data_IF_148773916164
#
_entry.id   IF_148773916164
#
_cell.length_a   1.000
_cell.length_b   1.000
_cell.length_c   1.000
_cell.angle_alpha   90.00
_cell.angle_beta   90.00
_cell.angle_gamma   90.00
#
_symmetry.space_group_name_H-M   'P 1'
#
loop_
_entity.id
_entity.type
_entity.pdbx_description
1 polymer ?
#
# COMPACT_ATOMS: atom_id res chain seq x y z
N UNK A 1 15.74 -7.77 21.03
CA UNK A 1 16.50 -9.08 20.11
C UNK A 1 15.55 -8.61 18.99
N UNK A 2 15.96 -7.94 17.91
CA UNK A 2 15.57 -7.58 16.67
C UNK A 2 15.36 -8.79 16.05
N UNK A 3 13.95 -9.09 15.68
CA UNK A 3 14.09 -10.17 14.41
C UNK A 3 13.69 -9.27 13.55
N UNK A 4 14.89 -8.92 12.40
CA UNK A 4 14.98 -8.86 11.05
C UNK A 4 13.94 -9.99 10.26
N UNK A 5 12.54 -9.90 10.25
CA UNK A 5 11.83 -10.62 9.16
C UNK A 5 12.38 -10.48 7.97
N UNK A 6 12.95 -11.36 7.03
CA UNK A 6 13.84 -11.00 5.44
C UNK A 6 12.33 -10.97 4.94
N UNK A 7 12.51 -10.13 3.98
CA UNK A 7 11.37 -9.94 2.72
C UNK A 7 10.65 -11.45 2.37
N UNK A 8 11.68 -12.32 1.92
CA UNK A 8 11.21 -13.64 1.89
C UNK A 8 10.75 -14.42 2.53
N UNK A 9 10.86 -14.70 4.32
CA UNK A 9 10.03 -14.52 5.34
C UNK A 9 8.86 -13.55 5.54
N UNK A 10 8.50 -12.56 4.92
CA UNK A 10 7.51 -11.82 5.05
C UNK A 10 6.35 -12.03 4.01
N UNK A 11 7.40 -12.56 2.86
CA UNK A 11 6.29 -12.41 1.65
C UNK A 11 5.94 -13.81 1.05
N UNK A 12 6.84 -14.61 1.74
CA UNK A 12 6.97 -16.07 1.33
C UNK A 12 7.61 -16.54 -0.17
N UNK A 13 7.84 -17.53 -0.42
CA UNK A 13 8.69 -17.78 -1.81
C UNK A 13 7.42 -17.61 -2.85
N UNK A 14 7.49 -16.71 -3.86
CA UNK A 14 6.94 -16.85 -4.82
C UNK A 14 6.53 -18.09 -5.70
N UNK A 15 5.50 -18.48 -5.97
CA UNK A 15 4.98 -19.35 -6.82
C UNK A 15 4.95 -19.41 -8.05
N UNK A 16 5.50 -20.29 -9.14
CA UNK A 16 5.50 -20.55 -10.45
C UNK A 16 4.09 -19.78 -11.28
N UNK A 17 3.66 -19.61 -10.59
CA UNK A 17 1.78 -18.83 -10.92
C UNK A 17 2.72 -17.77 -10.72
N UNK A 18 3.28 -17.00 -9.41
CA UNK A 18 3.03 -15.01 -9.25
C UNK A 18 4.23 -14.70 -10.03
N UNK A 19 5.06 -15.75 -10.70
CA UNK A 19 6.32 -15.45 -11.77
C UNK A 19 5.96 -15.35 -13.15
N UNK A 20 5.10 -15.92 -13.54
CA UNK A 20 4.61 -15.77 -14.63
C UNK A 20 3.79 -14.72 -14.78
N UNK A 21 3.14 -14.13 -13.99
CA UNK A 21 2.20 -12.88 -14.02
C UNK A 21 3.41 -11.89 -13.96
N UNK A 22 4.03 -11.82 -13.16
CA UNK A 22 5.00 -10.29 -13.17
C UNK A 22 6.05 -10.52 -14.40
N UNK A 23 6.47 -11.27 -14.68
CA UNK A 23 7.29 -11.52 -16.36
C UNK A 23 5.86 -10.95 -17.69
N UNK A 24 4.55 -11.09 -17.24
CA UNK A 24 3.37 -10.62 -18.41
C UNK A 24 3.80 -8.95 -18.13
N UNK A 25 3.30 -8.52 -16.89
CA UNK A 25 3.31 -6.94 -16.36
C UNK A 25 4.46 -6.49 -16.83
N UNK A 26 5.23 -6.50 -16.26
CA UNK A 26 6.42 -6.06 -17.27
C UNK A 26 6.72 -5.80 -18.51
N UNK A 27 6.06 -6.50 -19.33
CA UNK A 27 6.31 -6.43 -20.96
C UNK A 27 5.19 -5.69 -21.54
N UNK A 28 4.07 -5.46 -20.61
CA UNK A 28 2.91 -4.64 -20.90
C UNK A 28 3.12 -2.85 -20.84
N UNK A 29 3.87 -2.88 -19.17
CA UNK A 29 4.33 -1.14 -18.83
C UNK A 29 5.70 -1.00 -20.03
N UNK A 30 6.88 -1.54 -20.87
CA UNK A 30 7.25 -0.76 -21.31
C UNK A 30 7.09 -0.43 -23.27
N UNK A 31 4.96 0.04 -23.62
CA UNK A 31 5.04 -0.08 -24.71
C UNK A 31 4.54 1.42 -24.63
N UNK A 32 4.08 2.18 -23.40
CA UNK A 32 3.70 3.67 -23.60
C UNK A 32 4.48 4.50 -22.81
N UNK A 33 5.30 5.39 -23.44
CA UNK A 33 6.09 6.31 -22.54
C UNK A 33 6.53 7.13 -24.02
N UNK A 34 6.01 8.84 -23.59
CA UNK A 34 7.15 9.84 -24.84
C UNK A 34 6.04 11.26 -23.70
N UNK A 35 7.44 11.78 -23.26
CA UNK A 35 7.91 13.30 -23.12
C UNK A 35 6.63 14.26 -22.51
N UNK A 36 6.56 15.12 -21.70
CA UNK A 36 7.08 16.52 -22.10
C UNK A 36 7.42 17.01 -20.40
N UNK A 37 8.23 17.82 -20.02
CA UNK A 37 8.66 18.33 -19.07
C UNK A 37 8.18 19.50 -18.47
N UNK A 38 6.93 20.10 -17.63
CA UNK A 38 7.23 21.61 -17.54
C UNK A 38 7.38 21.87 -15.51
N UNK A 39 7.99 23.05 -15.82
CA UNK A 39 8.35 23.64 -15.19
C UNK A 39 7.32 23.74 -13.74
N UNK A 40 7.32 23.12 -13.19
CA UNK A 40 6.06 23.29 -11.60
C UNK A 40 6.89 24.42 -10.81
N UNK A 41 6.03 25.30 -10.44
CA UNK A 41 6.25 26.63 -9.23
C UNK A 41 5.52 26.21 -8.09
N UNK A 42 6.26 26.21 -6.87
CA UNK A 42 5.87 25.68 -5.32
C UNK A 42 5.07 26.65 -5.12
N UNK A 43 3.45 26.10 -4.57
CA UNK A 43 2.16 27.44 -3.94
C UNK A 43 2.77 27.48 -2.72
N UNK A 44 2.88 29.00 -2.11
CA UNK A 44 3.40 29.61 -1.02
C UNK A 44 2.24 29.39 0.07
N UNK A 45 2.14 28.28 0.52
CA UNK A 45 0.91 28.92 1.41
C UNK A 45 1.42 30.05 2.74
N UNK A 46 0.85 31.26 2.81
CA UNK A 46 1.06 31.75 3.88
C UNK A 46 1.61 31.31 4.91
N UNK A 47 2.59 31.23 5.52
CA UNK A 47 3.20 31.25 6.27
C UNK A 47 2.64 31.76 7.85
N UNK A 48 1.80 30.53 8.25
CA UNK A 48 1.39 30.22 9.55
C UNK A 48 2.01 29.87 10.72
N UNK A 49 2.35 30.31 12.03
CA UNK A 49 3.29 29.46 12.56
C UNK A 49 2.88 28.30 13.22
N UNK A 50 1.17 27.68 12.87
CA UNK A 50 0.56 26.76 13.08
C UNK A 50 0.54 25.79 11.66
N UNK A 51 0.64 26.42 10.78
CA UNK A 51 0.59 25.71 9.27
C UNK A 51 1.28 24.64 8.85
N UNK A 52 0.71 24.13 7.86
CA UNK A 52 2.09 22.68 7.33
C UNK A 52 3.19 23.43 6.88
N UNK A 53 4.34 22.46 6.85
CA UNK A 53 5.31 22.79 7.01
C UNK A 53 5.51 22.96 5.26
N UNK A 54 6.31 23.92 4.76
CA UNK A 54 6.41 24.47 3.15
C UNK A 54 8.08 23.55 2.43
N UNK A 55 8.01 22.56 3.85
CA UNK A 55 9.39 21.90 3.55
C UNK A 55 9.19 21.18 1.67
N UNK A 56 9.48 20.99 1.00
CA UNK A 56 9.49 19.85 -0.27
C UNK A 56 11.29 19.95 -0.49
N UNK A 57 11.54 18.73 -0.30
CA UNK A 57 12.89 18.65 -0.38
C UNK A 57 12.75 16.48 -1.36
N UNK A 58 14.05 16.75 -2.50
CA UNK A 58 13.84 15.57 -3.75
C UNK A 58 15.37 15.13 -2.49
N UNK A 59 15.55 13.79 -2.83
CA UNK A 59 16.36 13.26 -2.78
C UNK A 59 16.83 11.58 -3.60
N UNK A 60 17.44 11.51 -4.26
CA UNK A 60 17.93 10.28 -5.29
C UNK A 60 17.76 8.49 -4.12
N UNK A 61 18.56 9.31 -2.01
CA UNK A 61 18.58 7.62 -2.14
C UNK A 61 17.22 7.63 -1.05
N UNK A 62 16.44 6.94 -1.42
CA UNK A 62 14.97 6.93 0.03
C UNK A 62 15.89 6.93 1.44
N UNK A 63 16.83 6.33 2.02
CA UNK A 63 17.48 6.51 3.07
C UNK A 63 17.60 7.87 3.44
N UNK A 64 18.21 8.69 2.92
CA UNK A 64 18.82 9.98 2.89
C UNK A 64 17.32 10.92 3.31
N UNK A 65 16.08 10.54 2.34
CA UNK A 65 14.73 11.36 2.63
C UNK A 65 14.23 10.76 3.75
N UNK A 66 14.42 9.46 4.32
CA UNK A 66 13.52 8.88 5.61
C UNK A 66 14.81 9.39 6.61
N UNK A 67 15.43 9.78 6.78
CA UNK A 67 16.34 10.45 7.62
C UNK A 67 16.17 12.06 7.63
N UNK A 68 16.18 12.67 6.99
CA UNK A 68 15.25 13.81 6.84
C UNK A 68 13.96 13.84 7.12
N UNK A 69 12.95 13.43 7.34
CA UNK A 69 11.73 13.04 7.56
C UNK A 69 11.87 12.87 9.55
N UNK A 70 12.85 11.83 10.13
CA UNK A 70 13.36 11.44 10.97
C UNK A 70 13.50 12.73 11.73
N UNK A 71 14.84 13.40 11.37
CA UNK A 71 15.39 14.78 12.13
C UNK A 71 14.31 15.44 12.34
N UNK A 72 12.86 15.63 11.99
CA UNK A 72 12.16 16.98 11.68
C UNK A 72 10.58 16.59 12.34
N UNK A 73 10.40 17.35 13.47
CA UNK A 73 8.80 16.47 14.22
C UNK A 73 8.05 17.16 13.53
N UNK A 74 7.70 18.19 12.30
CA UNK A 74 5.90 18.78 12.11
C UNK A 74 5.72 18.01 10.99
N UNK A 75 5.60 16.90 11.25
CA UNK A 75 4.87 16.12 10.17
C UNK A 75 5.07 16.08 8.72
N UNK A 76 6.18 15.52 8.37
CA UNK A 76 6.71 15.49 7.07
C UNK A 76 6.42 14.43 6.82
N UNK A 77 6.27 13.61 5.81
CA UNK A 77 6.36 12.52 5.28
C UNK A 77 7.19 12.49 3.85
N UNK A 78 7.28 11.37 3.61
CA UNK A 78 8.21 10.38 2.79
C UNK A 78 7.30 10.08 1.60
N UNK A 79 7.43 10.38 0.52
CA UNK A 79 7.13 10.11 -0.75
C UNK A 79 8.21 9.62 -2.05
N UNK A 80 7.34 8.39 -2.65
CA UNK A 80 8.70 7.87 -3.75
C UNK A 80 7.75 8.30 -4.77
N UNK A 81 8.48 9.08 -6.17
CA UNK A 81 7.61 9.41 -7.79
C UNK A 81 9.10 8.95 -8.52
N UNK A 82 8.18 8.43 -9.53
CA UNK A 82 8.87 8.28 -10.72
C UNK A 82 8.64 9.81 -11.66
N UNK A 83 9.99 10.10 -11.67
CA UNK A 83 10.27 11.19 -12.75
C UNK A 83 10.22 11.20 -14.08
N UNK A 84 10.70 11.94 -14.88
CA UNK A 84 10.03 12.04 -16.55
C UNK A 84 11.16 11.14 -16.90
N UNK A 85 12.48 10.59 -16.51
CA UNK A 85 13.38 9.38 -17.13
C UNK A 85 13.04 8.39 -16.16
N UNK A 86 11.70 7.95 -15.92
CA UNK A 86 11.36 6.72 -14.84
C UNK A 86 12.27 6.38 -13.94
N UNK A 87 12.73 7.40 -13.46
CA UNK A 87 13.81 7.20 -12.51
C UNK A 87 12.89 7.56 -10.96
N UNK A 88 13.22 6.48 -10.06
CA UNK A 88 12.42 6.95 -8.62
C UNK A 88 13.41 7.76 -8.06
N UNK A 89 12.49 8.91 -7.58
CA UNK A 89 13.12 9.55 -6.93
C UNK A 89 12.36 9.85 -5.66
N UNK A 90 12.74 10.51 -4.50
CA UNK A 90 12.16 10.44 -3.22
C UNK A 90 11.97 11.87 -2.19
N UNK A 91 11.03 12.46 -2.17
CA UNK A 91 10.33 13.73 -1.57
C UNK A 91 9.99 13.41 -0.21
N UNK A 92 10.75 14.83 0.78
CA UNK A 92 9.91 14.73 1.93
C UNK A 92 9.40 15.99 2.06
N UNK A 93 8.04 16.00 2.31
CA UNK A 93 7.05 17.12 2.43
C UNK A 93 6.14 16.70 3.66
N UNK A 94 5.16 17.90 3.46
CA UNK A 94 3.78 18.07 4.37
C UNK A 94 2.90 17.16 3.67
N UNK A 95 1.78 16.26 3.96
CA UNK A 95 1.07 15.71 3.55
C UNK A 95 0.38 16.85 2.51
N UNK A 96 -0.40 17.95 3.45
CA UNK A 96 -1.10 19.24 3.06
C UNK A 96 -0.65 19.79 1.33
N UNK A 97 0.83 19.63 2.07
CA UNK A 97 1.72 20.44 1.26
C UNK A 97 1.99 19.68 -0.47
N UNK A 98 2.22 18.45 -0.43
CA UNK A 98 2.44 17.73 -1.45
C UNK A 98 0.94 17.09 -2.13
N UNK A 99 -0.30 17.17 -1.45
CA UNK A 99 -1.48 16.86 -2.00
C UNK A 99 -1.83 18.02 -2.74
N UNK A 100 -1.31 19.36 -2.45
CA UNK A 100 -1.42 20.90 -3.39
C UNK A 100 -1.04 20.40 -4.85
N UNK A 101 0.49 20.37 -4.79
CA UNK A 101 1.02 19.77 -6.04
C UNK A 101 0.06 19.00 -6.69
N UNK A 102 0.37 17.97 -5.72
CA UNK A 102 0.00 16.64 -7.02
C UNK A 102 -1.30 16.64 -7.44
N UNK A 103 -2.19 17.43 -6.88
CA UNK A 103 -3.59 17.19 -7.39
C UNK A 103 -3.60 18.01 -8.92
N UNK A 104 -2.75 19.34 -9.29
CA UNK A 104 -2.54 19.98 -10.03
C UNK A 104 -1.34 19.20 -10.93
N UNK A 105 -0.76 18.24 -10.89
CA UNK A 105 0.25 17.70 -11.57
C UNK A 105 -0.73 16.91 -12.93
N UNK A 106 -0.70 17.34 -13.90
CA UNK A 106 -0.76 17.28 -15.21
C UNK A 106 -0.23 15.73 -15.82
N UNK A 107 0.48 15.35 -15.25
CA UNK A 107 1.48 14.45 -15.78
C UNK A 107 0.41 12.82 -15.77
N UNK A 108 0.30 12.75 -16.33
CA UNK A 108 -0.54 11.37 -16.72
C UNK A 108 0.47 10.33 -16.41
N UNK A 109 1.79 10.26 -16.00
CA UNK A 109 2.65 9.18 -16.09
C UNK A 109 3.33 9.02 -14.81
N UNK A 110 3.22 9.85 -13.67
CA UNK A 110 4.15 10.53 -12.63
C UNK A 110 3.03 9.45 -11.40
N UNK A 111 3.52 7.95 -11.33
CA UNK A 111 3.00 7.74 -10.33
C UNK A 111 4.09 7.68 -9.03
N UNK A 112 2.84 7.89 -7.91
CA UNK A 112 3.45 8.66 -6.70
C UNK A 112 3.14 7.40 -5.27
N UNK A 113 4.42 6.79 -4.64
CA UNK A 113 3.89 5.95 -3.28
C UNK A 113 4.28 7.21 -2.24
N UNK A 114 3.38 6.32 -1.18
CA UNK A 114 3.73 6.60 0.53
C UNK A 114 4.86 5.56 0.27
N UNK A 115 5.66 6.53 1.09
CA UNK A 115 6.66 5.40 1.89
C UNK A 115 6.24 4.88 3.64
N UNK A 116 6.13 4.04 3.80
CA UNK A 116 5.79 3.26 5.02
C UNK A 116 6.83 2.89 5.37
N UNK A 117 7.33 3.94 6.73
CA UNK A 117 9.03 3.63 6.94
C UNK A 117 8.90 2.68 8.12
N UNK A 118 9.99 1.74 8.12
CA UNK A 118 10.04 0.46 9.14
C UNK A 118 9.98 1.00 10.66
N UNK A 119 9.54 0.05 11.12
CA UNK A 119 9.27 0.18 12.43
C UNK A 119 8.17 1.32 13.33
N UNK A 120 7.44 2.32 12.04
CA UNK A 120 6.98 3.44 12.71
C UNK A 120 5.32 2.82 12.16
N UNK A 121 4.30 3.31 13.28
CA UNK A 121 3.17 2.97 13.67
C UNK A 121 2.02 3.63 12.46
N UNK A 122 1.60 2.60 11.72
CA UNK A 122 0.76 1.92 10.58
C UNK A 122 -0.41 1.70 11.13
N UNK A 123 -1.36 2.06 9.83
CA UNK A 123 -2.52 1.43 9.61
C UNK A 123 -3.02 0.01 8.99
N UNK A 124 -3.63 -0.62 9.04
CA UNK A 124 -4.07 -1.78 8.75
C UNK A 124 -4.25 -1.77 7.11
N UNK A 125 -3.70 -2.16 6.39
CA UNK A 125 -3.68 -1.87 5.72
C UNK A 125 -3.22 -3.55 4.15
N UNK A 126 -4.33 -3.87 3.49
CA UNK A 126 -4.11 -4.48 1.91
C UNK A 126 -4.00 -4.22 1.00
N UNK A 127 -3.41 -4.96 0.10
CA UNK A 127 -3.48 -4.60 -1.45
C UNK A 127 -3.54 -6.45 -1.66
N UNK A 128 -4.80 -6.02 -2.64
CA UNK A 128 -5.34 -7.15 -2.66
C UNK A 128 -5.59 -7.33 -4.51
N UNK A 129 -5.08 -8.32 -4.93
CA UNK A 129 -5.47 -7.99 -6.52
C UNK A 129 -4.60 -9.39 -7.12
N UNK A 130 -5.12 -9.77 -8.80
CA UNK A 130 -5.43 -11.56 -9.38
C UNK A 130 -5.67 -11.09 -10.61
N UNK A 131 -5.23 -11.20 -11.32
CA UNK A 131 -5.41 -11.18 -12.65
C UNK A 131 -6.53 -12.11 -13.20
N UNK A 132 -7.71 -11.31 -13.64
CA UNK A 132 -9.19 -11.78 -13.97
C UNK A 132 -9.36 -13.11 -15.24
N UNK A 133 -7.96 -12.84 -16.16
CA UNK A 133 -7.66 -14.12 -17.24
C UNK A 133 -7.16 -15.58 -16.78
N UNK A 134 -7.04 -15.91 -15.65
CA UNK A 134 -6.41 -16.81 -15.10
C UNK A 134 -7.29 -17.24 -13.81
N UNK A 135 -8.58 -16.19 -13.32
CA UNK A 135 -9.65 -16.40 -12.61
C UNK A 135 -10.75 -16.36 -13.70
N UNK A 136 -11.39 -16.87 -14.30
CA UNK A 136 -12.39 -16.15 -14.80
C UNK A 136 -13.62 -16.55 -13.86
N UNK A 137 -13.75 -17.11 -13.18
CA UNK A 137 -15.12 -18.05 -12.38
C UNK A 137 -15.13 -16.98 -11.30
N UNK A 138 -14.25 -16.02 -10.61
CA UNK A 138 -14.02 -15.95 -9.41
C UNK A 138 -14.59 -14.40 -9.46
N UNK A 139 -15.64 -14.35 -8.42
CA UNK A 139 -16.36 -12.91 -8.24
C UNK A 139 -15.45 -12.39 -7.14
N UNK A 140 -15.07 -11.25 -7.77
CA UNK A 140 -13.97 -10.50 -6.76
C UNK A 140 -14.46 -9.65 -5.81
N UNK A 141 -15.56 -9.17 -5.93
CA UNK A 141 -16.47 -8.39 -5.15
C UNK A 141 -16.58 -9.08 -3.72
N UNK A 142 -17.36 -9.99 -4.25
CA UNK A 142 -17.87 -11.12 -2.90
C UNK A 142 -16.61 -11.62 -2.45
N UNK A 143 -15.50 -12.15 -2.68
CA UNK A 143 -14.16 -12.17 -2.13
C UNK A 143 -13.90 -11.46 -1.48
N UNK A 144 -13.48 -10.04 -1.76
CA UNK A 144 -12.53 -8.82 -0.81
C UNK A 144 -13.91 -8.94 0.39
N UNK A 145 -15.60 -8.77 0.38
CA UNK A 145 -16.25 -8.32 1.32
C UNK A 145 -16.50 -9.94 2.31
N UNK A 146 -15.90 -10.66 1.60
CA UNK A 146 -15.76 -12.40 2.75
C UNK A 146 -14.25 -11.78 3.34
N UNK A 147 -13.43 -11.47 2.61
CA UNK A 147 -11.47 -11.15 3.20
C UNK A 147 -12.40 -9.98 4.32
N UNK A 148 -12.66 -9.47 4.33
CA UNK A 148 -12.99 -7.80 5.38
C UNK A 148 -13.76 -8.28 6.24
N UNK A 149 -14.52 -9.15 6.73
CA UNK A 149 -15.58 -9.78 7.20
C UNK A 149 -14.61 -10.50 8.18
N UNK A 150 -13.51 -11.31 7.39
CA UNK A 150 -12.85 -12.56 8.43
C UNK A 150 -11.99 -11.86 8.73
N UNK A 151 -11.40 -10.41 9.03
CA UNK A 151 -10.43 -9.67 8.97
C UNK A 151 -11.11 -8.80 10.45
N UNK A 152 -12.18 -8.46 9.85
CA UNK A 152 -12.75 -7.90 11.10
C UNK A 152 -13.38 -8.37 12.19
N UNK A 153 -13.50 -9.98 12.05
CA UNK A 153 -13.76 -11.06 13.06
C UNK A 153 -12.67 -11.11 14.14
N UNK A 154 -11.75 -11.04 12.94
CA UNK A 154 -10.17 -11.27 13.33
C UNK A 154 -9.86 -10.43 14.90
N UNK A 155 -9.81 -9.03 13.96
CA UNK A 155 -9.74 -7.81 14.93
C UNK A 155 -11.00 -7.81 15.73
N UNK A 156 -11.66 -8.42 16.04
CA UNK A 156 -12.70 -8.41 17.18
C UNK A 156 -11.71 -9.34 18.51
N UNK A 157 -11.62 -10.53 17.85
CA UNK A 157 -10.94 -11.51 18.30
C UNK A 157 -9.94 -11.77 19.34
N UNK A 158 -8.87 -11.12 18.63
CA UNK A 158 -7.67 -10.77 19.22
C UNK A 158 -7.55 -9.47 19.72
N UNK A 159 -8.46 -8.31 19.61
CA UNK A 159 -8.12 -7.21 19.94
C UNK A 159 -9.52 -6.56 20.73
N UNK A 160 -10.39 -7.01 20.62
CA UNK A 160 -11.71 -6.29 20.75
C UNK A 160 -12.32 -5.18 19.79
N UNK A 161 -11.60 -4.84 19.05
CA UNK A 161 -11.30 -3.74 17.82
C UNK A 161 -12.81 -4.22 17.14
N UNK A 162 -13.93 -3.47 17.25
CA UNK A 162 -14.84 -3.45 16.53
C UNK A 162 -14.92 -2.27 15.24
N UNK A 163 -15.06 -2.77 14.47
CA UNK A 163 -15.25 -2.27 13.05
C UNK A 163 -16.12 -2.29 11.98
N UNK A 164 -16.28 -1.22 11.35
CA UNK A 164 -17.40 -1.24 10.71
C UNK A 164 -17.33 -0.96 8.91
N UNK A 165 -18.06 -0.86 8.57
CA UNK A 165 -17.82 -0.60 6.28
C UNK A 165 -17.14 0.89 6.63
N UNK A 166 -17.44 1.93 7.56
CA UNK A 166 -17.49 3.22 7.16
C UNK A 166 -15.59 3.38 7.74
N UNK A 167 -15.66 2.55 8.49
CA UNK A 167 -13.61 2.87 9.51
C UNK A 167 -13.10 2.08 8.16
N UNK A 168 -13.19 1.87 6.49
CA UNK A 168 -13.04 1.52 5.22
C UNK A 168 -12.55 2.11 4.85
N UNK A 169 -11.62 2.41 4.05
CA UNK A 169 -11.33 3.10 2.78
C UNK A 169 -11.34 2.42 1.62
N UNK A 170 -11.61 2.19 1.14
CA UNK A 170 -11.51 0.70 -0.08
C UNK A 170 -10.91 2.10 -1.69
N UNK A 171 -9.88 1.80 -2.34
CA UNK A 171 -9.69 1.97 -3.33
C UNK A 171 -9.33 1.09 -4.72
N UNK A 172 -10.31 1.09 -5.44
CA UNK A 172 -10.62 0.20 -6.64
C UNK A 172 -9.43 0.84 -7.97
N UNK A 173 -8.79 -0.04 -8.08
CA UNK A 173 -7.88 0.03 -9.17
C UNK A 173 -7.96 -0.80 -10.42
N UNK A 174 -9.00 -1.78 -10.48
CA UNK A 174 -9.08 -2.65 -11.18
C UNK A 174 -9.25 -2.27 -12.55
N UNK A 175 -8.94 -3.06 -13.49
CA UNK A 175 -9.15 -2.94 -14.86
C UNK A 175 -9.80 -3.55 -15.79
N UNK A 176 -10.02 -3.91 -16.67
CA UNK A 176 -10.32 -5.16 -17.45
C UNK A 176 -10.05 -6.58 -17.38
N UNK A 177 -8.86 -6.37 -17.49
CA UNK A 177 -7.70 -7.96 -17.26
C UNK A 177 -7.27 -7.89 -15.84
N UNK A 178 -7.25 -6.89 -14.50
CA UNK A 178 -7.19 -7.06 -12.92
C UNK A 178 -8.01 -7.01 -12.42
N UNK A 179 -8.29 -7.75 -11.46
CA UNK A 179 -9.17 -7.03 -10.29
C UNK A 179 -8.10 -6.62 -9.01
N UNK A 180 -8.10 -5.19 -8.90
CA UNK A 180 -6.98 -4.43 -8.00
C UNK A 180 -7.58 -3.92 -6.94
N UNK A 181 -7.50 -3.79 -5.76
CA UNK A 181 -8.42 -2.99 -4.37
C UNK A 181 -7.00 -2.91 -3.33
N UNK A 182 -6.45 -1.85 -3.22
CA UNK A 182 -6.19 -1.57 -1.56
C UNK A 182 -6.87 -0.88 -0.67
N UNK A 183 -6.95 -1.73 0.01
CA UNK A 183 -7.92 -1.63 1.89
C UNK A 183 -6.94 -0.88 2.75
N UNK A 184 -7.65 0.24 3.41
CA UNK A 184 -7.17 0.85 4.55
C UNK A 184 -8.40 0.74 5.45
N UNK A 185 -7.63 0.44 6.67
CA UNK A 185 -8.32 0.67 7.78
C UNK A 185 -8.48 1.77 8.74
N UNK A 186 -9.24 2.92 8.81
CA UNK A 186 -9.55 4.18 9.11
C UNK A 186 -9.72 4.07 10.19
N UNK A 187 -9.83 3.20 11.34
CA UNK A 187 -10.23 2.96 13.02
C UNK A 187 -9.72 4.24 13.60
N UNK A 188 -10.47 4.71 14.42
CA UNK A 188 -9.65 5.90 15.44
C UNK A 188 -8.95 5.40 16.28
N UNK A 189 -8.09 6.22 16.61
CA UNK A 189 -7.07 5.62 18.23
C UNK A 189 -6.23 4.79 17.74
N UNK A 190 -6.34 3.57 16.98
CA UNK A 190 -5.97 2.49 16.44
C UNK A 190 -4.92 2.82 15.47
N UNK A 191 -3.97 1.98 15.54
CA UNK A 191 -2.69 1.50 14.95
C UNK A 191 -1.47 0.55 15.03
N UNK A 192 -1.08 -0.37 13.86
CA UNK A 192 -0.54 -1.73 14.69
C UNK A 192 0.92 -0.53 14.82
N UNK A 193 1.80 -1.62 15.82
CA UNK A 193 2.97 -1.18 15.94
C UNK A 193 4.01 -0.69 14.69
N UNK A 194 3.77 -1.21 13.44
CA UNK A 194 4.16 -1.20 12.48
C UNK A 194 4.26 -2.56 11.79
N UNK A 195 4.46 -1.79 10.25
CA UNK A 195 4.29 -3.14 8.92
C UNK A 195 4.15 -4.25 9.43
N UNK A 196 5.45 -5.01 10.40
CA UNK A 196 6.12 -6.13 10.34
C UNK A 196 5.10 -6.59 10.94
N UNK A 197 4.41 -6.09 12.09
CA UNK A 197 2.96 -6.83 12.78
C UNK A 197 1.30 -6.83 12.18
N UNK A 198 2.00 -6.13 11.11
CA UNK A 198 0.25 -5.74 10.60
C UNK A 198 0.14 -7.21 9.26
N UNK A 199 1.72 -7.59 8.48
CA UNK A 199 1.92 -8.71 8.03
C UNK A 199 1.72 -9.96 8.57
N UNK A 200 1.72 -10.23 10.00
CA UNK A 200 2.47 -11.27 10.89
C UNK A 200 1.04 -11.13 10.69
N UNK A 201 0.00 -10.33 11.69
CA UNK A 201 -1.63 -10.65 11.69
C UNK A 201 -2.21 -11.08 10.49
N UNK A 202 -2.22 -10.70 9.44
CA UNK A 202 -2.68 -10.95 8.28
C UNK A 202 -2.58 -12.18 7.70
N UNK A 203 -1.03 -12.75 7.99
CA UNK A 203 -0.75 -14.31 7.64
C UNK A 203 -1.43 -15.00 8.53
N UNK A 204 -1.27 -14.71 10.15
CA UNK A 204 -1.91 -15.86 10.59
C UNK A 204 -3.09 -16.06 10.18
N UNK A 205 -4.33 -14.83 9.49
CA UNK A 205 -5.46 -14.99 9.05
C UNK A 205 -5.23 -16.23 7.84
N UNK A 206 -4.18 -15.78 6.69
CA UNK A 206 -4.12 -16.85 5.66
C UNK A 206 -3.79 -18.01 6.02
N UNK A 207 -3.11 -18.56 6.80
CA UNK A 207 -2.52 -19.91 7.46
C UNK A 207 -3.73 -20.66 8.06
N UNK A 208 -4.90 -19.95 9.21
CA UNK A 208 -6.11 -20.18 9.48
C UNK A 208 -6.91 -21.08 8.01
N UNK A 209 -7.04 -20.08 7.33
CA UNK A 209 -7.93 -19.90 6.04
C UNK A 209 -6.99 -21.05 5.57
N UNK A 210 -5.63 -21.05 4.97
CA UNK A 210 -5.78 -22.59 4.68
C UNK A 210 -5.52 -23.78 4.96
N UNK A 211 -5.59 -23.79 6.58
CA UNK A 211 -5.60 -25.09 7.14
C UNK A 211 -7.40 -25.51 7.08
N UNK A 212 -7.72 -24.14 7.00
CA UNK A 212 -9.65 -24.60 7.05
C UNK A 212 -9.92 -25.26 5.19
N UNK A 213 -9.55 -24.36 4.75
CA UNK A 213 -9.64 -25.36 2.91
C UNK A 213 -9.12 -26.78 2.75
N UNK A 214 -7.92 -26.67 3.58
CA UNK A 214 -7.48 -28.27 3.44
C UNK A 214 -8.03 -29.39 4.19
N UNK A 215 -8.89 -28.82 5.19
CA UNK A 215 -9.34 -29.71 6.18
C UNK A 215 -10.98 -30.09 5.11
N UNK A 216 -11.20 -29.27 4.89
CA UNK A 216 -12.71 -29.48 3.62
C UNK A 216 -12.23 -30.18 2.40
N UNK A 217 -11.23 -30.12 1.93
CA UNK A 217 -10.99 -31.24 0.70
C UNK A 217 -10.91 -32.49 0.99
N UNK A 218 -10.81 -32.91 2.24
CA UNK A 218 -10.68 -34.33 2.99
C UNK A 218 -11.91 -34.47 3.61
N UNK A 219 -12.61 -33.36 3.92
CA UNK A 219 -14.50 -33.77 4.52
C UNK A 219 -15.01 -34.29 3.32
N UNK A 220 -14.68 -35.06 2.73
CA UNK A 220 -16.35 -35.77 2.21
C UNK A 220 -16.86 -36.64 2.79
N UNK A 221 -18.00 -35.97 3.11
CA UNK A 221 -18.83 -36.86 3.71
C UNK A 221 -19.34 -37.91 3.27
N UNK A 222 -19.09 -38.90 3.45
CA UNK A 222 -19.92 -40.35 2.41
C UNK A 222 -21.51 -40.22 2.99
#
# INVERSE_FOLDING_TARGET
MSLEISAENFYGKKTALQEKIEATINNYENENDMEKVVNVQVPKFMGQLLGPSQTWKVFKKQQDAIDCCRQRRNGLMSFAFEDVNTKRMFLVAHPKVFWTFNRGRFFRNCSTYEIIQEFSACKLYLDIEYERKFNATNDGERMLQTLVKIINFNLIHFFGIHCQNKDILDLDSSTASKFSHHIIYEIKNVAFQNNYVVGNFIKCICDELHQAFEKVKYFYIV
#
